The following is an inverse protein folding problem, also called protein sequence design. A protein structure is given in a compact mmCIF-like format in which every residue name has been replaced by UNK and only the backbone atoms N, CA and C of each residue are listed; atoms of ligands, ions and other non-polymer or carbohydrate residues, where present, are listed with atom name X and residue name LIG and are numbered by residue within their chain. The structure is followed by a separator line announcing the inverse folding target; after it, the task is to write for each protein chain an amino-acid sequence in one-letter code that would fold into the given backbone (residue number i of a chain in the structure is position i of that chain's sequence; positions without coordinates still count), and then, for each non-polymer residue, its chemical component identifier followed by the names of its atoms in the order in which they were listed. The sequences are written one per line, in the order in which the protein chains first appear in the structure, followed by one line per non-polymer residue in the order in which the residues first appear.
data_IF_311601799560
#
_entry.id   IF_311601799560
#
_cell.length_a   1.000
_cell.length_b   1.000
_cell.length_c   1.000
_cell.angle_alpha   90.00
_cell.angle_beta   90.00
_cell.angle_gamma   90.00
#
_symmetry.space_group_name_H-M   'P 1'
#
loop_
_entity.id
_entity.type
_entity.pdbx_description
1 polymer ?
#
# COMPACT_ATOMS: atom_id res chain seq x y z
N UNK A 1 6.10 13.68 -10.10
CA UNK A 1 5.01 12.90 -10.57
C UNK A 1 4.55 12.63 -8.59
N UNK A 2 3.83 13.29 -8.13
CA UNK A 2 3.75 13.16 -6.28
C UNK A 2 2.80 11.68 -6.60
N UNK A 3 3.23 11.03 -5.93
CA UNK A 3 2.33 9.63 -5.53
C UNK A 3 1.24 9.40 -5.04
N UNK A 4 -0.05 9.72 -5.70
CA UNK A 4 -1.26 9.52 -4.79
C UNK A 4 -1.02 8.77 -4.09
N UNK A 5 -0.31 9.24 -2.63
CA UNK A 5 -0.33 8.57 -1.28
C UNK A 5 -1.39 8.72 -0.96
N UNK A 6 -2.53 7.67 -0.07
CA UNK A 6 -3.20 8.53 0.80
C UNK A 6 -2.99 9.37 2.03
N UNK A 7 -3.15 10.53 2.46
CA UNK A 7 -2.91 11.19 3.51
C UNK A 7 -1.81 10.80 4.53
N UNK A 8 -1.10 11.54 4.63
CA UNK A 8 -0.11 10.95 5.46
C UNK A 8 -1.14 11.39 7.08
N UNK A 9 -1.16 9.92 7.85
CA UNK A 9 -1.79 9.79 9.24
C UNK A 9 -0.72 9.67 10.52
N UNK A 10 -1.25 10.27 11.32
CA UNK A 10 -0.05 9.92 12.58
C UNK A 10 -0.60 8.67 12.81
N UNK A 11 0.36 7.79 13.81
CA UNK A 11 0.18 6.87 14.43
C UNK A 11 -1.31 6.43 15.17
N UNK A 12 -1.52 7.17 15.66
CA UNK A 12 -3.11 7.53 16.37
C UNK A 12 -4.37 7.49 15.61
N UNK A 13 -4.16 8.79 14.38
CA UNK A 13 -5.19 8.30 13.51
C UNK A 13 -5.02 7.09 12.62
N UNK A 14 -4.22 6.37 12.54
CA UNK A 14 -3.90 4.74 12.00
C UNK A 14 -4.93 3.87 12.87
N UNK A 15 -4.26 4.14 13.94
CA UNK A 15 -5.43 2.94 15.23
C UNK A 15 -7.06 3.27 15.30
N UNK A 16 -6.85 4.50 15.26
CA UNK A 16 -8.70 4.64 15.19
C UNK A 16 -9.20 4.14 13.71
N UNK A 17 -8.72 4.49 12.45
CA UNK A 17 -9.34 4.21 11.29
C UNK A 17 -9.16 2.19 11.57
N UNK A 18 -8.55 1.47 11.92
CA UNK A 18 -8.41 0.51 12.15
C UNK A 18 -9.49 -0.22 13.16
N UNK A 19 -9.42 0.43 14.12
CA UNK A 19 -10.73 0.46 15.49
C UNK A 19 -11.61 0.42 14.28
N UNK A 20 -12.03 1.68 14.05
CA UNK A 20 -13.36 1.88 12.95
C UNK A 20 -14.02 0.82 12.04
N UNK A 21 -12.86 0.47 11.58
CA UNK A 21 -13.52 -0.67 10.64
C UNK A 21 -13.40 -2.18 11.04
N UNK A 22 -13.34 -2.08 12.46
CA UNK A 22 -13.31 -3.58 12.93
C UNK A 22 -14.67 -3.66 13.75
N UNK A 23 -15.41 -2.19 14.26
CA UNK A 23 -15.99 -1.93 15.30
C UNK A 23 -17.18 -2.18 14.01
N UNK A 24 -17.06 -2.01 12.63
CA UNK A 24 -18.19 -2.35 11.47
C UNK A 24 -19.21 -3.90 12.02
N UNK A 25 -20.20 -3.71 11.52
CA UNK A 25 -20.58 -5.45 11.33
C UNK A 25 -20.21 -6.23 10.63
N UNK A 26 -19.63 -7.68 10.78
CA UNK A 26 -19.15 -8.18 10.13
C UNK A 26 -19.62 -8.64 8.38
N UNK A 27 -20.67 -8.55 8.39
CA UNK A 27 -21.35 -8.26 6.81
C UNK A 27 -20.90 -7.12 6.30
N UNK A 28 -20.89 -6.17 6.70
CA UNK A 28 -20.57 -5.03 5.99
C UNK A 28 -18.91 -4.63 5.74
N UNK A 29 -18.17 -5.44 6.56
CA UNK A 29 -16.80 -5.31 6.42
C UNK A 29 -16.71 -6.51 5.01
N UNK A 30 -17.23 -7.82 5.06
CA UNK A 30 -17.19 -8.84 4.21
C UNK A 30 -17.66 -8.22 2.60
N UNK A 31 -18.65 -7.29 2.48
CA UNK A 31 -19.42 -7.17 1.56
C UNK A 31 -18.16 -5.81 1.12
N UNK A 32 -17.56 -4.91 1.88
CA UNK A 32 -16.97 -3.91 1.54
C UNK A 32 -15.41 -4.58 0.62
N UNK A 33 -15.46 -5.54 1.23
CA UNK A 33 -14.02 -6.48 0.84
C UNK A 33 -14.16 -7.38 -0.43
N UNK A 34 -15.65 -7.37 -0.98
CA UNK A 34 -16.03 -8.36 -1.94
C UNK A 34 -16.02 -7.33 -2.68
N UNK A 35 -16.91 -5.96 -2.41
CA UNK A 35 -17.06 -4.85 -3.66
C UNK A 35 -15.56 -4.50 -3.92
N UNK A 36 -14.50 -4.12 -3.15
CA UNK A 36 -13.33 -3.88 -3.45
C UNK A 36 -12.57 -4.69 -4.73
N UNK A 37 -12.87 -5.68 -4.64
CA UNK A 37 -12.37 -6.58 -5.40
C UNK A 37 -12.49 -6.37 -6.61
N UNK A 38 -13.89 -6.08 -6.80
CA UNK A 38 -14.67 -5.75 -7.97
C UNK A 38 -14.40 -4.17 -8.02
N UNK A 39 -13.65 -3.40 -7.56
CA UNK A 39 -13.26 -2.23 -7.72
C UNK A 39 -14.50 -1.13 -7.59
N UNK A 40 -15.22 -1.58 -6.56
CA UNK A 40 -16.85 -0.83 -6.37
C UNK A 40 -16.82 -0.28 -5.27
N UNK A 41 -17.63 0.13 -4.92
CA UNK A 41 -17.75 0.78 -3.77
C UNK A 41 -19.02 0.47 -2.63
N UNK A 42 -18.44 0.19 -1.20
CA UNK A 42 -19.79 0.13 -0.86
C UNK A 42 -21.55 0.94 -0.74
N UNK A 43 -22.53 0.94 -1.13
CA UNK A 43 -23.21 1.78 -1.30
C UNK A 43 -23.57 2.72 -0.11
N UNK A 44 -23.71 2.02 1.35
CA UNK A 44 -23.53 3.04 2.31
C UNK A 44 -22.64 3.86 2.44
N UNK A 45 -22.43 5.47 2.80
CA UNK A 45 -21.60 6.24 2.22
C UNK A 45 -20.75 6.06 3.55
N UNK A 46 -21.26 5.99 4.95
CA UNK A 46 -20.25 5.85 6.43
C UNK A 46 -19.83 4.69 6.35
N UNK A 47 -19.94 3.80 5.91
CA UNK A 47 -19.06 2.78 5.43
C UNK A 47 -18.08 2.31 4.60
N UNK A 48 -18.73 3.19 3.30
CA UNK A 48 -17.57 3.29 2.90
C UNK A 48 -16.46 4.27 3.01
N UNK A 49 -16.61 5.75 3.49
CA UNK A 49 -15.85 6.63 4.43
C UNK A 49 -14.71 5.29 5.52
N UNK A 50 -15.43 4.90 6.00
CA UNK A 50 -14.41 3.86 7.37
C UNK A 50 -13.73 2.97 6.04
N UNK A 51 -14.08 2.10 5.37
CA UNK A 51 -13.51 1.44 4.68
C UNK A 51 -12.23 1.98 3.51
N UNK A 52 -12.75 3.28 3.43
CA UNK A 52 -11.67 4.25 2.52
C UNK A 52 -10.62 4.98 3.13
N UNK A 53 -10.66 4.87 4.92
CA UNK A 53 -9.62 4.87 5.68
C UNK A 53 -9.13 4.17 6.30
N UNK A 54 -9.67 2.56 6.17
CA UNK A 54 -8.91 1.33 7.06
C UNK A 54 -7.81 0.95 5.48
N UNK A 55 -8.51 1.29 4.20
CA UNK A 55 -7.48 1.28 3.07
C UNK A 55 -6.56 2.23 3.26
N UNK A 56 -6.90 3.48 3.62
CA UNK A 56 -5.66 4.60 3.58
C UNK A 56 -4.69 4.20 4.61
N UNK A 57 -5.05 3.79 5.93
CA UNK A 57 -4.23 3.16 7.20
C UNK A 57 -3.31 1.87 6.64
N UNK A 58 -3.96 1.27 6.16
CA UNK A 58 -3.45 -0.38 5.95
C UNK A 58 -2.31 0.04 4.11
N UNK A 59 -2.66 0.76 3.37
CA UNK A 59 -1.90 1.16 2.47
C UNK A 59 -1.21 2.71 2.27
N UNK A 60 -1.01 2.65 3.85
CA UNK A 60 0.34 4.03 4.05
C UNK A 60 1.91 3.84 3.44
N UNK A 61 2.57 4.92 3.10
CA UNK A 61 3.46 5.10 2.64
C UNK A 61 4.35 4.38 4.09
N UNK A 62 5.04 3.23 3.93
CA UNK A 62 5.82 2.55 5.30
C UNK A 62 7.20 2.84 4.71
N UNK A 63 8.42 3.15 5.25
CA UNK A 63 9.57 3.61 5.10
C UNK A 63 10.12 3.04 3.81
N UNK A 64 10.06 1.76 3.40
CA UNK A 64 10.31 1.53 1.86
C UNK A 64 9.38 2.36 0.85
N UNK A 65 8.36 2.76 0.92
CA UNK A 65 7.51 3.63 -0.14
C UNK A 65 8.58 5.41 0.15
N UNK A 66 9.23 5.45 0.83
CA UNK A 66 9.95 6.81 0.67
C UNK A 66 11.26 6.08 0.08
N UNK A 67 11.60 5.48 -0.10
CA UNK A 67 12.86 4.53 -1.07
C UNK A 67 12.41 5.29 -2.26
N UNK A 68 13.52 6.01 -3.11
CA UNK A 68 13.40 6.21 -4.48
C UNK A 68 13.53 4.97 -5.26
N UNK A 69 12.72 5.38 -6.11
CA UNK A 69 12.82 3.78 -7.27
C UNK A 69 13.84 3.18 -7.86
N UNK A 70 14.88 4.43 -7.45
CA UNK A 70 16.49 4.25 -8.32
C UNK A 70 17.31 3.44 -7.16
N UNK A 71 16.87 2.95 -5.41
CA UNK A 71 17.71 2.47 -4.66
C UNK A 71 17.37 1.22 -4.75
N UNK A 72 16.60 0.19 -4.69
CA UNK A 72 16.70 -1.38 -5.04
C UNK A 72 17.31 -1.52 -6.74
N UNK A 73 17.14 -1.00 -7.52
CA UNK A 73 17.69 -0.74 -8.64
C UNK A 73 19.03 -0.96 -8.41
N UNK A 74 19.75 0.09 -8.40
CA UNK A 74 21.40 -0.06 -7.81
C UNK A 74 22.03 -1.03 -6.61
N UNK A 75 20.84 -1.23 -5.90
CA UNK A 75 21.17 -2.59 -5.03
C UNK A 75 21.20 -3.70 -5.53
N UNK A 76 20.57 -4.07 -6.83
CA UNK A 76 20.55 -5.58 -7.38
C UNK A 76 21.71 -5.10 -8.35
N UNK A 77 21.94 -4.21 -8.88
CA UNK A 77 23.67 -3.98 -9.68
C UNK A 77 24.87 -4.24 -8.89
N UNK A 78 24.25 -3.50 -7.41
CA UNK A 78 25.55 -3.57 -6.88
C UNK A 78 25.86 -5.34 -6.68
N UNK A 79 24.98 -5.96 -6.08
CA UNK A 79 24.85 -7.66 -5.45
C UNK A 79 25.20 -7.95 -6.60
N UNK A 80 24.67 -7.70 -7.94
CA UNK A 80 25.44 -8.24 -9.34
C UNK A 80 26.69 -8.75 -9.66
N UNK A 81 27.44 -7.16 -9.25
CA UNK A 81 28.99 -6.70 -9.63
C UNK A 81 29.50 -7.74 -8.45
N UNK A 82 29.20 -7.36 -7.23
CA UNK A 82 29.47 -8.00 -5.87
C UNK A 82 29.68 -9.90 -5.93
N UNK A 83 28.69 -10.37 -6.77
CA UNK A 83 28.83 -11.59 -7.12
C UNK A 83 29.61 -12.55 -8.09
N UNK A 84 30.00 -11.51 -9.40
CA UNK A 84 30.67 -11.49 -10.62
C UNK A 84 32.22 -11.33 -9.79
N UNK A 85 32.26 -10.19 -9.29
CA UNK A 85 33.76 -10.28 -8.55
C UNK A 85 34.73 -11.37 -7.61
N UNK A 86 33.83 -11.60 -6.78
CA UNK A 86 33.41 -12.73 -5.40
C UNK A 86 33.49 -14.77 -6.27
N UNK A 87 32.93 -14.37 -7.70
CA UNK A 87 32.63 -15.46 -8.32
C UNK A 87 31.65 -16.53 -7.43
N UNK A 88 30.61 -15.90 -6.51
CA UNK A 88 29.92 -16.30 -5.24
C UNK A 88 28.40 -16.26 -5.74
N UNK A 89 28.29 -17.02 -6.48
CA UNK A 89 26.86 -17.60 -6.83
C UNK A 89 25.35 -17.39 -5.87
N UNK A 90 25.64 -17.60 -4.92
CA UNK A 90 24.73 -16.86 -3.57
C UNK A 90 24.70 -15.52 -3.58
N UNK A 91 24.96 -14.43 -3.68
CA UNK A 91 25.04 -13.16 -4.08
C UNK A 91 24.10 -13.37 -5.27
N UNK A 92 24.52 -13.88 -6.57
CA UNK A 92 23.52 -13.26 -7.56
C UNK A 92 21.83 -13.59 -7.29
N UNK A 93 21.84 -14.95 -6.91
CA UNK A 93 20.44 -15.70 -6.06
C UNK A 93 19.64 -14.68 -5.11
N UNK A 94 20.77 -13.45 -4.47
CA UNK A 94 20.36 -12.91 -3.56
C UNK A 94 19.97 -11.44 -4.01
N UNK A 95 20.16 -11.11 -5.30
CA UNK A 95 19.86 -10.01 -6.27
C UNK A 95 18.99 -10.54 -7.00
N UNK A 96 18.36 -11.35 -7.10
CA UNK A 96 17.50 -12.14 -7.96
C UNK A 96 16.49 -11.81 -6.87
N UNK A 97 16.21 -12.36 -5.37
CA UNK A 97 15.40 -11.97 -4.37
C UNK A 97 14.67 -10.60 -4.28
N UNK A 98 15.93 -9.95 -4.21
CA UNK A 98 15.94 -8.81 -3.68
C UNK A 98 14.88 -7.78 -5.01
N UNK A 99 15.78 -8.21 -6.39
CA UNK A 99 14.94 -7.56 -7.64
C UNK A 99 13.76 -8.42 -7.38
N UNK A 100 12.79 -9.39 -7.38
CA UNK A 100 11.56 -9.68 -6.93
C UNK A 100 10.60 -9.07 -5.82
N UNK A 101 11.28 -9.32 -4.80
CA UNK A 101 10.67 -8.21 -4.08
C UNK A 101 10.50 -6.80 -4.17
N UNK A 102 11.30 -5.96 -4.99
CA UNK A 102 11.48 -4.70 -5.17
C UNK A 102 10.54 -4.50 -6.38
N UNK A 103 9.91 -5.32 -7.23
CA UNK A 103 9.08 -5.34 -8.56
C UNK A 103 8.35 -5.64 -7.84
N UNK A 104 7.66 -6.15 -6.73
CA UNK A 104 6.55 -6.71 -6.39
C UNK A 104 5.84 -5.44 -5.48
N UNK A 105 6.82 -4.97 -4.50
CA UNK A 105 6.42 -3.63 -4.03
C UNK A 105 6.25 -2.14 -5.22
N UNK A 106 6.81 -2.37 -6.22
CA UNK A 106 6.61 -1.36 -7.08
C UNK A 106 5.60 -1.16 -8.24
N UNK A 107 5.26 -2.76 -8.12
CA UNK A 107 3.82 -3.15 -8.48
C UNK A 107 2.34 -2.43 -7.57
N UNK A 108 2.40 -2.82 -6.61
CA UNK A 108 1.76 -2.82 -5.50
C UNK A 108 1.67 -1.15 -5.39
N UNK A 109 2.81 -0.65 -5.25
CA UNK A 109 2.48 1.29 -4.77
C UNK A 109 2.04 1.73 -6.31
N UNK A 110 2.19 1.15 -7.68
CA UNK A 110 1.50 1.51 -8.78
C UNK A 110 -0.48 1.52 -9.35
N UNK A 111 -0.01 0.13 -8.45
CA UNK A 111 -1.88 -0.30 -8.73
C UNK A 111 -2.62 0.30 -7.67
N UNK A 112 -2.10 0.64 -6.15
CA UNK A 112 -3.02 1.06 -5.06
C UNK A 112 -3.26 2.77 -5.51
N UNK A 113 -1.93 3.19 -5.75
CA UNK A 113 -2.57 5.10 -6.26
C UNK A 113 -3.53 5.44 -6.97
N UNK A 114 -3.91 5.25 -7.87
CA UNK A 114 -5.15 5.52 -8.93
C UNK A 114 -6.37 5.04 -8.16
N UNK A 115 -6.63 3.60 -7.71
CA UNK A 115 -7.69 2.96 -6.88
C UNK A 115 -8.14 3.80 -5.58
N UNK A 116 -7.31 4.22 -4.99
CA UNK A 116 -7.59 5.03 -3.73
C UNK A 116 -7.89 6.80 -4.24
N UNK A 117 -7.57 7.17 -5.30
CA UNK A 117 -7.55 8.24 -5.86
C UNK A 117 -9.23 8.65 -6.43
N UNK A 118 -9.72 6.95 -6.96
CA UNK A 118 -10.97 7.29 -7.79
C UNK A 118 -11.96 6.91 -6.48
N UNK A 119 -11.34 5.86 -5.50
CA UNK A 119 -12.59 5.50 -4.38
C UNK A 119 -12.68 6.42 -3.41
N UNK A 120 -12.36 7.82 -3.61
CA UNK A 120 -12.14 8.78 -2.65
C UNK A 120 -13.85 9.38 -2.03
N UNK A 121 -13.81 8.84 -0.84
CA UNK A 121 -15.43 9.74 -0.78
C UNK A 121 -15.56 11.23 -0.80
N UNK A 122 -16.72 11.74 -1.13
CA UNK A 122 -16.50 13.14 -1.03
C UNK A 122 -17.00 13.60 0.47
N UNK A 123 -17.66 13.23 1.27
CA UNK A 123 -17.21 13.12 2.85
C UNK A 123 -16.06 13.05 3.24
N UNK A 124 -14.94 12.52 2.71
CA UNK A 124 -13.62 12.59 2.98
C UNK A 124 -13.25 14.13 3.83
N UNK A 125 -13.37 14.39 4.56
CA UNK A 125 -13.04 15.60 5.23
C UNK A 125 -12.51 15.33 6.64
N UNK A 126 -12.97 14.74 7.48
CA UNK A 126 -12.70 14.10 8.87
C UNK A 126 -12.28 12.48 8.84
N UNK A 127 -11.72 12.27 10.08
CA UNK A 127 -11.69 10.36 9.83
C UNK A 127 -13.21 10.52 10.87
N UNK A 128 -13.72 9.93 10.78
CA UNK A 128 -15.07 9.32 11.63
C UNK A 128 -14.66 8.96 13.15
N UNK A 129 -15.01 10.12 13.82
CA UNK A 129 -14.71 9.92 15.29
C UNK A 129 -15.57 8.39 16.14
#
# INVERSE_FOLDING_TARGET
MSAVVGPEMTPQRRATALRAFHTLPKEDREDVLALARQGRRHPDERVAAVAWWYAAAVLQPRWYNRMPLAVPVVAVLALLAAAFLLNFWPLGFLAIVVLLVSAALVRQRLLTGPLLGLMRPPAAGDVPD
#
